data_IF_450803077991
#
_entry.id   IF_450803077991
#
_cell.length_a   1.000
_cell.length_b   1.000
_cell.length_c   1.000
_cell.angle_alpha   90.00
_cell.angle_beta   90.00
_cell.angle_gamma   90.00
#
_symmetry.space_group_name_H-M   'P 1'
#
loop_
_entity.id
_entity.type
_entity.pdbx_description
1 polymer ?
#
# COMPACT_ATOMS: atom_id res chain seq x y z
N UNK A 1 -12.33 -10.01 -11.35
CA UNK A 1 -13.16 -9.11 -11.13
C UNK A 1 -12.87 -8.53 -10.44
N UNK A 2 -12.15 -7.46 -10.23
CA UNK A 2 -11.89 -6.80 -9.01
C UNK A 2 -12.79 -6.01 -8.38
N UNK A 3 -13.12 -6.00 -6.73
CA UNK A 3 -14.06 -5.27 -6.08
C UNK A 3 -13.45 -4.45 -4.88
N UNK A 4 -14.07 -3.17 -4.89
CA UNK A 4 -13.45 -2.10 -4.17
C UNK A 4 -14.15 -1.98 -2.68
N UNK A 5 -13.46 -2.22 -1.29
CA UNK A 5 -14.36 -1.98 -0.44
C UNK A 5 -13.14 -0.94 0.98
N UNK A 6 -13.84 -0.39 0.98
CA UNK A 6 -13.37 1.04 2.03
C UNK A 6 -11.92 1.44 1.71
N UNK A 7 -11.79 1.58 0.32
CA UNK A 7 -10.27 2.00 -0.29
C UNK A 7 -9.21 0.99 -0.47
N UNK A 8 -9.61 -0.55 -0.24
CA UNK A 8 -8.80 -1.23 -0.76
C UNK A 8 -9.59 -2.03 -1.82
N UNK A 9 -8.53 -2.82 -2.95
CA UNK A 9 -9.08 -3.41 -4.19
C UNK A 9 -8.71 -5.41 -3.66
N UNK A 10 -10.10 -5.52 -4.31
CA UNK A 10 -9.39 -7.10 -3.90
C UNK A 10 -9.57 -7.77 -5.16
N UNK A 11 -7.80 -8.41 -5.32
CA UNK A 11 -7.11 -8.89 -6.07
C UNK A 11 -7.90 -10.32 -5.85
N UNK A 12 -7.72 -11.08 -7.44
CA UNK A 12 -7.78 -12.56 -7.33
C UNK A 12 -7.16 -13.47 -7.01
N UNK A 13 -8.32 -14.41 -6.08
CA UNK A 13 -7.76 -15.14 -5.15
C UNK A 13 -6.61 -16.11 -6.05
N UNK A 14 -6.66 -16.67 -7.24
CA UNK A 14 -5.65 -17.18 -7.85
C UNK A 14 -4.27 -16.62 -8.10
N UNK A 15 -4.18 -15.72 -7.81
CA UNK A 15 -2.76 -14.34 -7.57
C UNK A 15 -2.22 -14.76 -6.50
N UNK A 16 -1.13 -15.51 -6.75
CA UNK A 16 -0.26 -16.44 -5.53
C UNK A 16 1.26 -15.21 -5.22
N UNK A 17 1.34 -14.67 -4.10
CA UNK A 17 2.70 -14.47 -4.09
C UNK A 17 4.01 -14.83 -4.15
N UNK A 18 4.86 -14.08 -4.49
CA UNK A 18 6.38 -14.47 -5.00
C UNK A 18 6.97 -14.63 -3.74
N UNK A 19 8.20 -15.94 -4.28
CA UNK A 19 9.17 -15.78 -3.46
C UNK A 19 9.95 -14.74 -3.06
N UNK A 20 10.70 -14.90 -1.97
CA UNK A 20 11.12 -13.12 -1.47
C UNK A 20 12.22 -12.68 -2.49
N UNK A 21 12.89 -14.02 -2.76
CA UNK A 21 14.16 -13.74 -3.88
C UNK A 21 13.33 -13.41 -5.73
N UNK A 22 12.66 -13.10 -5.56
CA UNK A 22 12.27 -13.28 -7.14
C UNK A 22 11.16 -11.45 -7.29
N UNK A 23 11.02 -11.06 -5.58
CA UNK A 23 9.85 -9.35 -5.74
C UNK A 23 11.50 -8.68 -6.46
N UNK A 24 10.92 -7.65 -6.85
CA UNK A 24 11.79 -6.63 -7.24
C UNK A 24 11.35 -4.98 -6.97
N UNK A 25 12.38 -4.45 -6.17
CA UNK A 25 12.24 -3.22 -6.15
C UNK A 25 11.47 -2.11 -7.37
N UNK A 26 10.38 -1.38 -6.99
CA UNK A 26 10.09 -0.62 -8.49
C UNK A 26 10.61 0.62 -8.04
N UNK A 27 10.60 1.62 -8.86
CA UNK A 27 11.86 2.53 -9.36
C UNK A 27 10.70 3.95 -7.67
N UNK A 28 11.78 4.39 -7.42
CA UNK A 28 11.19 5.18 -5.32
C UNK A 28 11.24 6.35 -5.76
N UNK A 29 9.94 7.02 -5.61
CA UNK A 29 9.13 8.50 -5.52
C UNK A 29 8.91 8.69 -4.65
N UNK A 30 9.07 9.86 -4.04
CA UNK A 30 8.43 10.08 -2.29
C UNK A 30 7.45 10.91 -2.86
N UNK A 31 6.46 10.66 -2.31
CA UNK A 31 5.21 11.41 -2.73
C UNK A 31 4.12 10.82 -4.30
N UNK A 32 4.92 9.42 -4.67
CA UNK A 32 3.66 9.13 -5.47
C UNK A 32 3.23 7.70 -4.87
N UNK A 33 2.36 6.98 -5.53
CA UNK A 33 0.86 6.37 -5.30
C UNK A 33 1.67 5.13 -5.89
N UNK A 34 1.33 4.06 -4.75
CA UNK A 34 2.01 2.94 -4.97
C UNK A 34 0.33 1.93 -4.33
N UNK A 35 0.49 0.75 -4.51
CA UNK A 35 -0.09 -0.53 -3.88
C UNK A 35 1.10 -1.18 -2.59
N UNK A 36 0.18 -2.10 -1.69
CA UNK A 36 0.16 -2.80 -0.83
C UNK A 36 -0.53 -3.91 -0.29
N UNK A 37 0.27 -5.05 -0.05
CA UNK A 37 -1.12 -6.22 0.39
C UNK A 37 -0.18 -6.81 1.26
N UNK A 38 -0.97 -6.66 2.56
CA UNK A 38 -1.21 -7.72 3.62
C UNK A 38 -1.38 -9.22 3.47
N UNK A 39 -2.21 -9.29 2.89
CA UNK A 39 -3.14 -10.73 3.87
C UNK A 39 -4.16 -11.11 2.57
N UNK A 40 -4.33 -12.27 2.26
CA UNK A 40 -5.93 -12.65 1.57
C UNK A 40 -6.00 -11.76 0.30
N UNK A 41 -4.97 -11.16 -0.75
CA UNK A 41 -5.08 -10.84 -1.92
C UNK A 41 -6.13 -9.21 -1.77
N UNK A 42 -6.20 -8.64 -0.52
CA UNK A 42 -6.50 -7.62 0.02
C UNK A 42 -5.58 -6.15 0.01
N UNK A 43 -5.70 -5.79 -1.05
CA UNK A 43 -4.41 -4.75 -1.86
C UNK A 43 -4.90 -3.22 -1.45
N UNK A 44 -4.14 -2.37 -0.86
CA UNK A 44 -4.51 -1.11 0.05
C UNK A 44 -3.39 -0.46 -1.20
N UNK A 45 -3.90 0.82 -1.72
CA UNK A 45 -3.52 1.93 -2.13
C UNK A 45 -2.56 2.86 -1.22
N UNK A 46 -1.51 3.08 -1.44
CA UNK A 46 -0.27 4.19 -0.58
C UNK A 46 0.74 5.20 -1.13
N UNK A 47 1.03 5.75 -0.31
CA UNK A 47 1.68 6.78 -0.94
C UNK A 47 3.26 6.73 -0.27
N UNK A 48 4.54 6.96 -1.21
CA UNK A 48 5.31 6.71 -0.91
C UNK A 48 6.17 7.98 0.00
N UNK A 49 6.10 8.02 1.68
CA UNK A 49 6.37 9.50 2.07
C UNK A 49 8.00 9.09 2.80
N UNK A 50 8.68 8.24 2.60
CA UNK A 50 10.41 7.95 2.92
C UNK A 50 10.74 6.89 2.30
N UNK A 51 12.07 7.09 2.04
CA UNK A 51 13.16 6.08 1.67
C UNK A 51 14.32 5.83 2.77
N UNK A 52 14.04 4.51 3.24
CA UNK A 52 15.08 4.48 4.55
C UNK A 52 16.06 2.99 4.28
N UNK A 53 17.40 3.62 3.81
CA UNK A 53 18.21 2.70 3.36
C UNK A 53 19.47 2.25 4.69
N UNK A 54 19.27 1.02 5.19
CA UNK A 54 19.90 0.58 5.85
C UNK A 54 20.99 -0.66 4.97
N UNK A 55 22.55 -0.80 5.82
CA UNK A 55 22.78 -1.39 4.74
C UNK A 55 22.58 -2.02 3.49
N UNK A 56 22.54 -3.00 3.25
CA UNK A 56 21.98 -3.74 2.08
C UNK A 56 20.48 -3.96 2.04
N UNK A 57 19.63 -3.47 2.75
CA UNK A 57 18.29 -3.26 2.12
C UNK A 57 17.63 -1.33 2.25
N UNK A 58 16.59 -1.81 1.45
CA UNK A 58 15.56 -0.70 1.30
C UNK A 58 14.45 -0.70 2.08
N UNK A 59 14.19 -0.03 3.06
CA UNK A 59 12.94 0.55 3.35
C UNK A 59 12.18 1.61 2.77
N UNK A 60 10.77 1.41 3.19
CA UNK A 60 10.29 2.54 2.99
C UNK A 60 9.20 2.56 3.83
N UNK A 61 8.94 4.08 4.05
CA UNK A 61 7.52 4.38 5.27
C UNK A 61 6.89 4.59 4.30
N UNK A 62 5.30 4.26 4.18
CA UNK A 62 3.62 4.24 3.73
C UNK A 62 2.63 4.92 4.45
N UNK A 63 2.51 5.58 3.48
CA UNK A 63 0.79 6.18 4.26
C UNK A 63 -0.04 5.50 3.51
N UNK A 64 -1.04 4.66 4.30
CA UNK A 64 -2.48 4.00 3.98
C UNK A 64 -3.53 4.63 4.29
N UNK A 65 -4.31 5.24 3.46
CA UNK A 65 -5.47 6.10 3.78
C UNK A 65 -6.72 4.89 4.77
N UNK A 66 -6.70 5.67 6.12
CA UNK A 66 -8.09 4.97 6.84
C UNK A 66 -9.25 4.71 5.82
N UNK A 67 -10.20 5.59 5.30
CA UNK A 67 -11.17 5.63 4.91
C UNK A 67 -10.76 5.82 2.98
N UNK A 68 -11.91 4.91 2.71
CA UNK A 68 -11.94 5.79 1.07
C UNK A 68 -12.18 6.92 1.04
N UNK A 69 -11.37 7.61 -0.12
CA UNK A 69 -11.33 8.96 -0.63
C UNK A 69 -12.52 9.27 -0.92
N UNK A 70 -13.65 9.80 -0.16
CA UNK A 70 -14.89 10.48 -0.39
C UNK A 70 -15.08 11.61 -1.12
N UNK A 71 -16.03 12.07 -1.80
CA UNK A 71 -15.73 13.88 -2.81
C UNK A 71 -15.89 14.94 -1.50
N UNK A 72 -16.58 14.65 -0.73
CA UNK A 72 -17.34 14.91 0.69
C UNK A 72 -15.62 15.60 1.94
N UNK A 73 -15.04 14.35 2.00
CA UNK A 73 -14.15 13.84 2.89
C UNK A 73 -14.34 12.99 3.84
N UNK A 74 -13.86 13.50 5.29
CA UNK A 74 -14.09 12.72 6.30
C UNK A 74 -14.18 13.59 7.40
N UNK A 75 -15.41 13.24 8.21
CA UNK A 75 -15.80 13.84 9.58
C UNK A 75 -15.00 13.08 10.89
N UNK A 76 -13.62 13.43 11.31
CA UNK A 76 -12.78 13.06 12.49
C UNK A 76 -14.06 13.08 13.61
N UNK A 77 -13.46 12.32 15.12
CA UNK A 77 -14.26 12.19 15.84
C UNK A 77 -14.76 13.31 16.75
N UNK A 78 -14.57 14.18 16.48
CA UNK A 78 -14.92 15.57 16.62
C UNK A 78 -15.53 17.19 15.98
N UNK A 79 -16.36 16.37 14.88
CA UNK A 79 -17.11 17.17 14.03
C UNK A 79 -16.06 18.10 12.63
N UNK A 80 -14.63 17.90 13.05
CA UNK A 80 -14.16 18.41 11.83
C UNK A 80 -13.96 17.37 10.31
N UNK A 81 -14.19 18.64 9.28
CA UNK A 81 -13.55 17.77 8.04
C UNK A 81 -12.18 17.15 8.41
N UNK A 82 -11.65 16.31 8.02
CA UNK A 82 -10.46 15.77 8.18
C UNK A 82 -9.90 15.17 6.85
N UNK A 83 -8.71 15.53 5.84
CA UNK A 83 -8.51 15.48 4.79
C UNK A 83 -7.59 13.44 4.51
N UNK A 84 -6.97 13.41 5.96
CA UNK A 84 -5.55 12.40 6.57
C UNK A 84 -6.13 11.92 8.01
N UNK A 85 -6.91 10.51 7.82
CA UNK A 85 -6.39 9.93 8.81
C UNK A 85 -5.29 8.72 7.87
N UNK A 86 -4.11 8.74 7.97
CA UNK A 86 -3.39 8.18 6.72
C UNK A 86 -2.62 7.43 7.93
N UNK A 87 -2.85 5.47 8.04
CA UNK A 87 -1.95 5.25 8.92
C UNK A 87 -0.41 4.63 8.25
N UNK A 88 0.85 4.79 8.75
CA UNK A 88 1.99 4.64 8.48
C UNK A 88 2.12 3.30 8.40
N UNK A 89 2.74 2.74 8.00
CA UNK A 89 3.60 1.29 7.47
C UNK A 89 5.25 1.87 7.39
N UNK A 90 6.07 0.67 7.87
CA UNK A 90 7.39 0.49 7.20
C UNK A 90 7.38 -1.00 6.69
N UNK A 91 7.84 -0.86 5.49
CA UNK A 91 7.77 -2.11 4.84
C UNK A 91 9.16 -2.16 3.50
N UNK A 92 9.39 -3.49 3.63
CA UNK A 92 10.94 -3.49 2.56
C UNK A 92 10.42 -3.41 1.56
N UNK A 93 11.24 -2.09 0.30
CA UNK A 93 10.49 -1.64 -1.02
C UNK A 93 10.05 -2.42 -1.76
N UNK A 94 10.66 -3.74 -1.76
CA UNK A 94 10.60 -4.72 -2.83
C UNK A 94 9.02 -5.61 -2.36
N UNK A 95 8.06 -5.21 -1.23
CA UNK A 95 6.81 -5.31 -0.67
C UNK A 95 5.87 -4.18 -1.47
N UNK A 96 6.33 -3.52 -2.14
CA UNK A 96 5.14 -2.91 -2.77
C UNK A 96 4.99 -2.55 -4.08
N UNK A 97 4.28 -2.60 -5.15
CA UNK A 97 4.34 -2.74 -6.32
C UNK A 97 3.75 -1.76 -6.83
N UNK A 98 3.54 -1.19 -8.31
CA UNK A 98 3.07 -0.62 -9.10
C UNK A 98 1.89 -0.70 -9.57
N UNK A 99 0.84 -1.78 -9.52
CA UNK A 99 -0.03 -1.83 -9.36
C UNK A 99 -0.90 -3.29 -8.27
N UNK A 100 -1.95 -3.23 -8.26
CA UNK A 100 -2.28 -3.96 -7.62
C UNK A 100 -2.10 -5.74 -7.42
N UNK A 101 -2.08 -6.52 -8.75
CA UNK A 101 -1.32 -8.18 -9.09
C UNK A 101 -0.20 -7.62 -8.11
N UNK A 102 0.68 -6.25 -8.62
CA UNK A 102 2.26 -6.68 -8.32
C UNK A 102 2.42 -6.67 -6.72
N UNK A 103 1.34 -5.62 -5.99
CA UNK A 103 1.70 -5.94 -4.67
C UNK A 103 0.77 -7.23 -3.96
N UNK A 104 -0.01 -8.29 -4.51
CA UNK A 104 -0.12 -9.37 -4.35
C UNK A 104 0.86 -10.35 -4.50
N UNK A 105 1.75 -10.26 -6.14
CA UNK A 105 2.91 -11.27 -6.09
C UNK A 105 3.81 -10.63 -5.04
N UNK A 106 4.11 -9.35 -4.10
CA UNK A 106 4.87 -8.74 -3.86
C UNK A 106 4.55 -8.89 -1.73
N UNK A 107 3.38 -9.37 -1.62
CA UNK A 107 2.59 -9.34 -0.26
C UNK A 107 3.73 -9.64 0.72
N UNK A 108 3.34 -8.96 1.66
CA UNK A 108 4.44 -8.98 3.17
C UNK A 108 4.36 -10.17 3.27
N UNK A 109 5.27 -11.30 3.88
CA UNK A 109 5.52 -12.31 3.98
C UNK A 109 6.05 -12.47 6.19
#
# INVERSE_FOLDING_TARGET
MIKTFQGGIKVDHNTKPLSYSKRVQPDLHIGYDYYVSFANNNVYPCTLLEIINEFDKTEVKIGIPVKSKSKKGFIDGIGNRSFYLTQTNIVYATEIGLTPIDAVKNQVG
#
